data_IF_218096007686
#
_entry.id   IF_218096007686
#
_cell.length_a   1.000
_cell.length_b   1.000
_cell.length_c   1.000
_cell.angle_alpha   90.00
_cell.angle_beta   90.00
_cell.angle_gamma   90.00
#
_symmetry.space_group_name_H-M   'P 1'
#
loop_
_entity.id
_entity.type
_entity.pdbx_description
1 polymer ?
#
# COMPACT_ATOMS: atom_id res chain seq x y z
N UNK A 1 9.54 14.03 25.02
CA UNK A 1 9.11 14.59 23.78
C UNK A 1 9.76 13.91 22.70
N UNK A 2 9.65 12.46 22.86
CA UNK A 2 10.18 11.42 21.84
C UNK A 2 8.75 10.49 20.98
N UNK A 3 8.25 10.44 21.65
CA UNK A 3 6.60 9.36 20.90
C UNK A 3 6.13 9.74 19.82
N UNK A 4 6.19 11.31 20.09
CA UNK A 4 5.68 11.58 18.85
C UNK A 4 6.46 11.96 17.54
N UNK A 5 7.20 11.88 17.37
CA UNK A 5 7.80 12.20 16.43
C UNK A 5 8.65 10.70 15.79
N UNK A 6 8.37 10.08 16.54
CA UNK A 6 8.40 7.88 16.05
C UNK A 6 7.23 7.94 15.53
N UNK A 7 5.86 8.17 16.30
CA UNK A 7 4.61 8.11 15.47
C UNK A 7 4.16 8.40 14.01
N UNK A 8 4.80 10.27 13.61
CA UNK A 8 4.82 10.77 12.88
C UNK A 8 5.88 10.13 12.17
N UNK A 9 7.11 9.96 12.25
CA UNK A 9 7.80 9.35 11.07
C UNK A 9 7.36 7.77 10.69
N UNK A 10 6.93 7.02 11.31
CA UNK A 10 5.89 5.44 10.77
C UNK A 10 5.36 6.39 10.20
N UNK A 11 3.95 6.69 10.55
CA UNK A 11 2.98 6.85 9.27
C UNK A 11 3.48 7.58 7.94
N UNK A 12 4.61 8.31 8.20
CA UNK A 12 5.29 8.85 6.94
C UNK A 12 5.78 7.78 6.05
N UNK A 13 6.70 6.64 6.80
CA UNK A 13 6.67 5.30 6.19
C UNK A 13 6.03 4.46 6.18
N UNK A 14 5.30 4.44 6.24
CA UNK A 14 3.85 3.67 6.04
C UNK A 14 3.39 4.17 4.80
N UNK A 15 3.11 5.64 4.77
CA UNK A 15 2.27 6.31 3.54
C UNK A 15 3.20 6.29 2.62
N UNK A 16 4.66 6.01 2.26
CA UNK A 16 5.40 6.16 0.97
C UNK A 16 5.00 4.51 0.81
N UNK A 17 5.25 3.53 1.78
CA UNK A 17 5.14 2.21 1.59
C UNK A 17 3.61 1.94 0.74
N UNK A 18 2.81 2.39 1.25
CA UNK A 18 1.39 2.28 0.64
C UNK A 18 1.29 2.80 -0.84
N UNK A 19 1.98 3.74 -0.93
CA UNK A 19 2.35 4.16 -2.56
C UNK A 19 2.78 3.47 -3.32
N UNK A 20 4.10 3.27 -3.00
CA UNK A 20 5.07 2.21 -4.10
C UNK A 20 4.03 0.89 -4.00
N UNK A 21 3.32 -0.07 -2.75
CA UNK A 21 3.08 -0.96 -3.44
C UNK A 21 1.71 -0.72 -4.59
N UNK A 22 0.87 0.64 -4.17
CA UNK A 22 -0.27 0.37 -4.63
C UNK A 22 0.38 1.15 -6.50
N UNK A 23 1.65 1.73 -6.75
CA UNK A 23 2.21 1.86 -7.86
C UNK A 23 2.48 0.54 -8.74
N UNK A 24 2.73 -0.14 -7.79
CA UNK A 24 3.29 -1.54 -8.04
C UNK A 24 2.49 -2.51 -8.56
N UNK A 25 1.52 -2.67 -7.53
CA UNK A 25 0.02 -2.99 -8.36
C UNK A 25 -0.86 -3.03 -9.56
N UNK A 26 -0.54 -1.35 -9.76
CA UNK A 26 -1.04 -0.95 -11.16
C UNK A 26 0.17 -0.99 -12.17
N UNK A 27 1.08 -0.91 -11.58
CA UNK A 27 2.23 -1.22 -13.34
C UNK A 27 2.15 -2.71 -13.76
N UNK A 28 1.00 -3.66 -12.98
CA UNK A 28 1.09 -5.02 -13.43
C UNK A 28 0.30 -5.05 -14.66
N UNK A 29 0.47 -6.13 -15.51
CA UNK A 29 -0.43 -6.17 -16.37
C UNK A 29 -1.70 -7.11 -16.01
N UNK A 30 -2.81 -6.34 -17.16
CA UNK A 30 -3.56 -6.49 -16.79
C UNK A 30 -4.23 -8.10 -16.64
N UNK A 31 -3.57 -9.00 -17.04
CA UNK A 31 -3.50 -10.28 -16.91
C UNK A 31 -3.15 -10.77 -15.55
N UNK A 32 -2.16 -10.34 -15.26
CA UNK A 32 -1.70 -10.57 -13.84
C UNK A 32 -3.11 -9.25 -12.49
N UNK A 33 -3.03 -9.29 -12.74
CA UNK A 33 -4.44 -8.27 -12.19
C UNK A 33 -5.80 -9.08 -12.10
N UNK A 34 -5.87 -9.47 -13.27
CA UNK A 34 -6.97 -10.45 -13.22
C UNK A 34 -6.87 -11.40 -12.41
N UNK A 35 -5.58 -12.38 -12.97
CA UNK A 35 -5.23 -13.47 -12.23
C UNK A 35 -5.53 -13.68 -10.93
N UNK A 36 -4.65 -12.32 -9.98
CA UNK A 36 -4.76 -12.12 -8.54
C UNK A 36 -6.04 -11.63 -7.78
N UNK A 37 -7.53 -11.19 -8.69
CA UNK A 37 -8.58 -10.79 -8.20
C UNK A 37 -8.12 -9.73 -7.69
N UNK A 38 -7.43 -8.51 -8.48
CA UNK A 38 -7.19 -7.30 -7.74
C UNK A 38 -7.63 -5.73 -8.06
N UNK A 39 -8.17 -6.42 -9.71
CA UNK A 39 -8.56 -5.27 -10.62
C UNK A 39 -9.45 -4.46 -10.30
N UNK A 40 -9.35 -3.27 -9.76
CA UNK A 40 -10.29 -2.18 -8.83
C UNK A 40 -10.07 -2.48 -7.81
N UNK A 41 -9.58 -3.21 -6.63
CA UNK A 41 -9.47 -3.33 -5.91
C UNK A 41 -7.90 -3.23 -5.40
N UNK A 42 -7.07 -2.84 -6.08
CA UNK A 42 -5.52 -2.10 -5.72
C UNK A 42 -5.22 -2.12 -4.64
N UNK A 43 -6.50 -0.64 -4.22
CA UNK A 43 -5.94 0.18 -2.99
C UNK A 43 -6.41 -0.40 -1.78
N UNK A 44 -7.33 -1.44 -1.66
CA UNK A 44 -7.89 -2.05 -0.60
C UNK A 44 -6.58 -3.23 -0.10
N UNK A 45 -6.18 -3.70 -1.03
CA UNK A 45 -4.71 -4.92 -1.58
C UNK A 45 -3.55 -4.21 -0.79
N UNK A 46 -3.50 -2.86 -1.30
CA UNK A 46 -2.37 -2.04 -0.55
C UNK A 46 -2.07 -1.51 0.14
N UNK A 47 -3.36 -0.64 0.66
CA UNK A 47 -4.07 -0.41 2.29
C UNK A 47 -4.00 -1.85 3.41
N UNK A 48 -4.73 -3.11 2.76
CA UNK A 48 -3.98 -4.27 3.72
C UNK A 48 -2.86 -4.77 4.29
N UNK A 49 -1.86 -4.65 2.82
CA UNK A 49 -0.86 -5.04 2.91
C UNK A 49 0.26 -4.10 3.77
N UNK A 50 -0.14 -3.09 3.63
CA UNK A 50 0.68 -1.81 4.72
C UNK A 50 0.25 -1.46 5.95
N UNK A 51 -0.98 -1.26 6.12
CA UNK A 51 -1.93 -0.88 7.74
C UNK A 51 -2.41 -2.32 8.31
N UNK A 52 -2.44 -3.61 7.66
CA UNK A 52 -2.82 -4.69 8.42
C UNK A 52 -4.59 -4.39 8.53
N UNK A 53 -5.50 -3.88 7.71
CA UNK A 53 -6.82 -2.98 7.86
C UNK A 53 -7.66 -4.10 6.39
#
# INVERSE_FOLDING_TARGET
MTQTFTTLSTRIRQHIAYRKTLAALRSLSLRSRIDLDIVGNEHLVARHAVYGL
#
